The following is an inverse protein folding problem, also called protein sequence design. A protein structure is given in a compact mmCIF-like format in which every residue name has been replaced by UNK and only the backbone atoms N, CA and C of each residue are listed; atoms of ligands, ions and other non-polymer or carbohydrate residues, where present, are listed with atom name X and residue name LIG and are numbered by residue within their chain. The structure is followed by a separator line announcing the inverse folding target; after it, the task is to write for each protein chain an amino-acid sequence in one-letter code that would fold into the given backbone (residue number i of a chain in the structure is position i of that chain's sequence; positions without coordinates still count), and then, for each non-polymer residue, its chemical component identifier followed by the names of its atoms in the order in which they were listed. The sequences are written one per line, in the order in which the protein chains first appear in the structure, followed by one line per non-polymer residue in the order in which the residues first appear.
data_IF_255626696086
#
_entry.id   IF_255626696086
#
_cell.length_a   1.000
_cell.length_b   1.000
_cell.length_c   1.000
_cell.angle_alpha   90.00
_cell.angle_beta   90.00
_cell.angle_gamma   90.00
#
_symmetry.space_group_name_H-M   'P 1'
#
loop_
_entity.id
_entity.type
_entity.pdbx_description
1 polymer ?
#
# COMPACT_ATOMS: atom_id res chain seq x y z
N UNK A 1 19.15 2.42 -27.21
CA UNK A 1 19.75 1.67 -26.15
C UNK A 1 18.80 0.62 -26.12
N UNK A 2 19.13 -0.69 -26.15
CA UNK A 2 18.13 -1.86 -25.97
C UNK A 2 17.97 -2.03 -24.55
N UNK A 3 16.52 -1.99 -24.16
CA UNK A 3 17.03 -2.63 -22.49
C UNK A 3 16.91 -3.70 -22.36
N UNK A 4 17.81 -3.81 -21.31
CA UNK A 4 18.13 -5.38 -20.73
C UNK A 4 17.48 -5.49 -19.74
N UNK A 5 16.78 -6.81 -19.63
CA UNK A 5 15.97 -7.21 -17.79
C UNK A 5 16.50 -7.48 -17.18
N UNK A 6 16.54 -6.65 -15.74
CA UNK A 6 17.35 -6.90 -14.92
C UNK A 6 16.44 -7.75 -14.09
N UNK A 7 16.72 -9.03 -13.22
CA UNK A 7 15.76 -9.48 -12.25
C UNK A 7 16.71 -9.02 -10.82
N UNK A 8 15.87 -8.64 -9.91
CA UNK A 8 15.92 -8.10 -8.96
C UNK A 8 15.18 -8.68 -7.40
N UNK A 9 15.06 -8.49 -6.35
CA UNK A 9 15.28 -8.99 -5.39
C UNK A 9 13.91 -8.78 -5.41
N UNK A 10 12.98 -9.40 -3.65
CA UNK A 10 11.76 -8.71 -3.16
C UNK A 10 11.97 -8.76 -1.78
N UNK A 11 11.83 -7.18 -1.17
CA UNK A 11 11.90 -5.99 -1.82
C UNK A 11 13.08 -5.66 -2.79
N UNK A 12 12.98 -4.46 -3.69
CA UNK A 12 13.83 -3.84 -4.00
C UNK A 12 13.63 -2.52 -3.94
N UNK A 13 15.05 -1.57 -3.92
CA UNK A 13 15.35 -0.41 -3.76
C UNK A 13 16.06 0.61 -5.49
N UNK A 14 14.94 0.69 -6.14
CA UNK A 14 15.56 1.73 -7.42
C UNK A 14 15.99 3.11 -7.28
N UNK A 15 17.29 3.73 -7.47
CA UNK A 15 17.41 5.10 -7.49
C UNK A 15 17.62 5.15 -8.63
N UNK A 16 16.93 6.52 -8.57
CA UNK A 16 17.01 7.25 -10.48
C UNK A 16 18.12 8.90 -10.17
N UNK A 17 18.43 8.74 -10.09
CA UNK A 17 19.59 10.15 -10.58
C UNK A 17 20.58 10.20 -9.22
N UNK A 18 20.97 9.07 -8.53
CA UNK A 18 21.40 8.47 -7.50
C UNK A 18 20.80 9.07 -6.23
N UNK A 19 21.16 10.02 -5.25
CA UNK A 19 20.21 9.91 -3.92
C UNK A 19 19.07 10.88 -3.90
N UNK A 20 18.62 11.49 -5.15
CA UNK A 20 17.64 12.59 -5.67
C UNK A 20 16.47 11.99 -5.33
N UNK A 21 16.54 10.64 -5.96
CA UNK A 21 15.15 10.39 -5.86
C UNK A 21 15.15 8.28 -5.78
N UNK A 22 14.29 7.93 -5.14
CA UNK A 22 14.82 6.21 -4.55
C UNK A 22 12.95 5.77 -4.49
N UNK A 23 12.78 4.64 -4.70
CA UNK A 23 11.58 3.81 -4.98
C UNK A 23 11.99 2.76 -4.41
N UNK A 24 11.34 2.42 -3.12
CA UNK A 24 11.20 1.04 -3.28
C UNK A 24 10.02 0.58 -3.91
N UNK A 25 10.36 -0.63 -4.02
CA UNK A 25 9.19 -1.80 -5.13
C UNK A 25 9.10 -2.78 -3.95
N UNK A 26 7.91 -2.80 -3.89
CA UNK A 26 7.63 -4.49 -2.76
C UNK A 26 6.38 -5.38 -3.22
N UNK A 27 6.64 -6.27 -2.95
CA UNK A 27 5.42 -7.61 -3.67
C UNK A 27 5.08 -8.50 -2.70
N UNK A 28 3.79 -7.88 -1.74
CA UNK A 28 3.11 -8.98 -1.23
C UNK A 28 1.81 -8.63 -0.58
N UNK A 29 0.86 -9.52 -0.14
CA UNK A 29 -0.39 -9.32 0.19
C UNK A 29 -0.75 -8.90 1.64
N UNK A 30 0.17 -7.81 1.56
CA UNK A 30 0.39 -7.13 3.10
C UNK A 30 -0.87 -6.44 3.81
N UNK A 31 -2.03 -6.13 3.19
CA UNK A 31 -3.57 -5.30 3.66
C UNK A 31 -3.70 -6.45 4.26
N UNK A 32 -4.08 -7.77 3.76
CA UNK A 32 -4.72 -8.97 3.78
C UNK A 32 -3.92 -9.73 5.04
N UNK A 33 -2.87 -9.29 5.31
CA UNK A 33 -1.78 -10.00 6.48
C UNK A 33 -1.93 -9.18 7.62
N UNK A 34 -1.97 -7.49 7.45
CA UNK A 34 -2.93 -6.47 8.23
C UNK A 34 -3.91 -6.92 8.94
N UNK A 35 -5.19 -7.19 7.84
CA UNK A 35 -6.41 -7.06 8.47
C UNK A 35 -6.73 -8.49 9.03
N UNK A 36 -6.05 -9.44 9.17
CA UNK A 36 -6.30 -11.26 9.78
C UNK A 36 -6.12 -10.68 10.92
N UNK A 37 -4.87 -10.10 11.26
CA UNK A 37 -3.63 -9.75 12.33
C UNK A 37 -4.30 -8.25 13.61
N UNK A 38 -4.99 -7.66 12.97
CA UNK A 38 -5.52 -6.51 12.89
C UNK A 38 -6.23 -6.55 14.62
N UNK A 39 -6.42 -6.12 15.49
CA UNK A 39 -6.86 -6.02 16.91
C UNK A 39 -8.59 -5.13 16.70
N UNK A 40 -9.32 -5.57 16.69
CA UNK A 40 -10.86 -4.95 17.01
C UNK A 40 -11.09 -4.50 18.33
N UNK A 41 -11.48 -3.13 18.40
CA UNK A 41 -11.53 -2.63 19.56
C UNK A 41 -13.20 -3.11 19.69
N UNK A 42 -13.70 -3.21 20.57
CA UNK A 42 -15.61 -3.09 20.13
C UNK A 42 -15.92 -1.59 20.50
N UNK A 43 -16.64 -1.65 20.03
CA UNK A 43 -17.16 0.11 20.47
C UNK A 43 -17.98 -0.02 21.63
N UNK A 44 -17.45 0.45 22.98
CA UNK A 44 -17.55 0.58 24.16
C UNK A 44 -18.88 0.98 24.10
N UNK A 45 -19.97 0.33 24.52
CA UNK A 45 -21.52 0.71 24.95
C UNK A 45 -21.11 2.09 26.07
N UNK A 46 -20.91 3.71 25.63
CA UNK A 46 -21.00 4.08 26.54
C UNK A 46 -22.27 4.65 26.40
N UNK A 47 -23.18 4.40 27.04
CA UNK A 47 -24.64 4.74 27.99
C UNK A 47 -24.70 6.35 28.01
N UNK A 48 -24.91 7.22 27.75
CA UNK A 48 -25.39 8.15 28.22
C UNK A 48 -24.73 9.46 28.37
N UNK A 49 -24.26 10.24 27.39
CA UNK A 49 -24.84 11.85 27.48
C UNK A 49 -24.65 12.60 26.45
N UNK A 50 -25.95 13.57 26.48
CA UNK A 50 -25.55 14.23 25.39
C UNK A 50 -24.75 15.16 24.76
N UNK A 51 -25.44 15.69 23.80
CA UNK A 51 -25.00 17.14 22.70
C UNK A 51 -23.10 17.17 22.35
N UNK A 52 -22.88 16.47 20.74
CA UNK A 52 -22.49 16.86 19.83
C UNK A 52 -23.08 16.62 18.68
N UNK A 53 -23.49 17.38 18.33
CA UNK A 53 -23.43 17.25 16.26
C UNK A 53 -22.28 16.82 15.49
N UNK A 54 -21.99 15.40 15.57
CA UNK A 54 -21.59 14.88 14.22
C UNK A 54 -22.30 13.58 13.99
N UNK A 55 -23.32 13.26 12.75
CA UNK A 55 -23.41 12.32 12.59
C UNK A 55 -22.84 10.69 12.65
N UNK A 56 -22.93 10.09 13.47
CA UNK A 56 -21.84 8.59 13.14
C UNK A 56 -23.47 7.50 13.43
N UNK A 57 -24.13 7.44 12.71
CA UNK A 57 -24.80 6.95 12.11
C UNK A 57 -24.86 5.94 10.72
N UNK A 58 -23.54 5.49 10.34
CA UNK A 58 -23.35 5.12 9.11
C UNK A 58 -23.70 3.63 9.52
N UNK A 59 -24.34 2.68 8.60
CA UNK A 59 -24.28 1.10 8.62
C UNK A 59 -22.62 0.84 8.20
N UNK A 60 -22.16 -1.06 8.59
CA UNK A 60 -20.99 -1.06 7.97
C UNK A 60 -20.39 -0.63 6.49
N UNK A 61 -20.34 0.48 6.32
CA UNK A 61 -19.79 1.14 4.93
C UNK A 61 -18.89 0.52 4.50
N UNK A 62 -19.40 -0.21 3.32
CA UNK A 62 -17.97 -1.18 2.44
C UNK A 62 -16.96 -0.15 2.13
N UNK A 63 -15.35 0.15 3.18
CA UNK A 63 -14.85 1.13 3.27
C UNK A 63 -14.47 1.33 1.69
N UNK A 64 -14.15 3.11 1.59
CA UNK A 64 -14.19 3.41 0.25
C UNK A 64 -12.65 3.04 0.03
N UNK A 65 -11.89 2.64 -0.82
CA UNK A 65 -10.62 2.49 -1.55
C UNK A 65 -9.51 3.38 -1.08
N UNK A 66 -10.08 4.54 -0.89
CA UNK A 66 -8.78 5.32 -0.01
C UNK A 66 -9.04 5.17 1.13
N UNK A 67 -10.41 4.94 2.29
CA UNK A 67 -10.21 4.71 3.65
C UNK A 67 -8.96 3.32 3.52
N UNK A 68 -9.11 2.34 3.01
CA UNK A 68 -8.33 1.51 3.05
C UNK A 68 -7.00 1.74 2.90
N UNK A 69 -6.76 2.38 1.98
CA UNK A 69 -5.37 3.13 1.28
C UNK A 69 -4.53 4.01 2.53
N UNK A 70 -5.63 5.02 3.35
CA UNK A 70 -4.97 5.66 4.46
C UNK A 70 -4.97 5.04 5.58
N UNK A 71 -5.71 3.65 5.82
CA UNK A 71 -5.26 2.87 7.07
C UNK A 71 -3.72 2.05 6.95
N UNK A 72 -3.98 1.46 5.81
CA UNK A 72 -2.65 1.18 5.48
C UNK A 72 -1.53 1.86 5.54
N UNK A 73 -1.96 2.96 4.81
CA UNK A 73 -0.16 3.54 4.76
C UNK A 73 -0.10 4.02 6.11
N UNK A 74 -0.78 4.81 7.25
CA UNK A 74 -0.88 5.15 8.64
C UNK A 74 -0.32 3.90 9.63
N UNK A 75 -0.55 2.88 9.18
CA UNK A 75 0.14 1.52 9.61
C UNK A 75 1.43 1.05 9.55
N UNK A 76 2.08 1.21 7.88
CA UNK A 76 3.11 1.03 7.90
C UNK A 76 4.61 1.50 7.75
N UNK A 77 3.92 2.90 6.79
CA UNK A 77 4.67 3.84 7.63
C UNK A 77 5.50 4.65 8.51
N UNK A 78 4.76 4.59 9.95
CA UNK A 78 5.26 4.77 10.76
C UNK A 78 6.39 3.59 11.45
N UNK A 79 6.23 2.48 11.50
CA UNK A 79 6.73 1.66 11.17
C UNK A 79 7.71 1.02 10.53
N UNK A 80 8.49 2.02 9.70
CA UNK A 80 9.36 2.28 9.38
C UNK A 80 9.73 0.73 8.64
N UNK A 81 8.87 -0.11 8.41
CA UNK A 81 9.35 -1.74 7.74
C UNK A 81 8.87 -2.51 7.07
N UNK A 82 8.48 -3.16 6.00
CA UNK A 82 7.99 -3.65 5.37
C UNK A 82 7.21 -4.64 6.08
N UNK A 83 7.58 -5.27 6.94
CA UNK A 83 7.39 -6.79 7.45
C UNK A 83 6.89 -6.25 9.00
N UNK A 84 6.17 -5.87 9.46
CA UNK A 84 5.71 -5.78 11.17
C UNK A 84 4.72 -6.77 11.69
N UNK A 85 5.63 -8.01 11.56
CA UNK A 85 4.34 -8.91 12.27
C UNK A 85 5.72 -10.05 12.33
N UNK A 86 5.04 -11.01 13.80
CA UNK A 86 5.60 -11.64 14.21
C UNK A 86 6.24 -12.71 13.51
N UNK A 87 7.09 -13.26 13.42
CA UNK A 87 8.35 -14.12 12.66
C UNK A 87 7.45 -15.67 12.08
N UNK A 88 6.50 -16.40 13.36
CA UNK A 88 4.93 -17.31 13.26
C UNK A 88 4.28 -16.89 12.08
N UNK A 89 4.05 -15.67 11.58
CA UNK A 89 2.90 -15.06 10.97
C UNK A 89 3.46 -14.88 9.58
N UNK A 90 5.08 -14.41 9.42
CA UNK A 90 5.98 -13.84 8.70
C UNK A 90 7.04 -14.05 8.84
N UNK A 91 7.72 -15.15 8.36
CA UNK A 91 9.78 -15.31 8.88
C UNK A 91 10.18 -13.89 7.87
N UNK A 92 11.31 -13.86 8.60
CA UNK A 92 12.26 -12.99 7.95
C UNK A 92 13.33 -13.61 8.06
N UNK A 93 14.07 -13.91 7.18
CA UNK A 93 16.05 -14.54 7.00
C UNK A 93 16.39 -13.31 7.90
N UNK A 94 17.12 -13.50 9.17
CA UNK A 94 17.65 -12.54 9.86
C UNK A 94 18.83 -11.80 9.23
N UNK A 95 19.71 -12.51 8.44
CA UNK A 95 21.32 -11.43 7.45
C UNK A 95 19.82 -10.18 6.95
N UNK A 96 18.73 -10.72 6.34
CA UNK A 96 17.95 -9.59 5.85
C UNK A 96 17.00 -9.17 5.99
N UNK A 97 17.14 -8.99 7.40
CA UNK A 97 16.04 -7.88 8.24
C UNK A 97 16.15 -6.39 8.07
N UNK A 98 17.54 -5.82 8.13
CA UNK A 98 17.48 -4.83 7.13
C UNK A 98 16.99 -4.13 5.85
N UNK A 99 17.11 -5.26 5.30
CA UNK A 99 16.45 -4.97 3.46
C UNK A 99 14.81 -4.69 3.36
N UNK A 100 14.12 -4.99 4.55
CA UNK A 100 13.01 -4.67 5.22
C UNK A 100 12.64 -3.87 5.54
N UNK A 101 13.55 -2.66 6.10
CA UNK A 101 13.47 -1.50 6.79
C UNK A 101 13.39 -0.47 5.53
N UNK A 102 12.59 0.16 5.88
CA UNK A 102 12.06 1.88 4.89
C UNK A 102 12.88 2.86 5.53
N UNK A 103 13.69 3.03 6.57
CA UNK A 103 15.02 3.71 6.83
C UNK A 103 15.70 3.62 6.16
N UNK A 104 16.73 5.29 5.27
CA UNK A 104 15.55 6.13 5.50
C UNK A 104 14.54 6.48 4.37
N UNK A 105 13.39 7.17 4.68
CA UNK A 105 12.05 7.20 4.05
C UNK A 105 12.14 7.22 2.65
N UNK A 106 11.81 6.48 1.80
CA UNK A 106 11.87 6.40 0.04
C UNK A 106 10.92 7.58 0.08
N UNK A 107 11.65 8.29 -1.10
CA UNK A 107 10.47 8.82 -1.92
C UNK A 107 9.08 8.58 -2.74
N UNK A 108 9.11 7.46 -2.65
CA UNK A 108 8.34 6.45 -3.67
C UNK A 108 8.15 5.04 -2.99
N UNK A 109 7.43 4.58 -2.58
CA UNK A 109 6.77 3.37 -2.18
C UNK A 109 5.88 2.93 -2.95
N UNK A 110 6.06 1.62 -4.24
CA UNK A 110 5.37 0.82 -4.86
C UNK A 110 4.81 -0.33 -3.37
N UNK A 111 3.63 -0.34 -2.86
CA UNK A 111 3.06 -1.49 -2.51
C UNK A 111 2.55 -2.71 -3.23
N UNK A 112 3.19 -3.32 -4.36
CA UNK A 112 1.95 -4.28 -5.02
C UNK A 112 1.30 -5.23 -3.82
N UNK A 113 0.33 -4.56 -3.96
CA UNK A 113 -0.56 -5.95 -3.09
C UNK A 113 -2.45 -5.77 -4.33
N UNK A 114 -2.71 -7.28 -3.90
CA UNK A 114 -3.38 -7.89 -4.72
C UNK A 114 -5.24 -8.08 -4.17
N UNK A 115 -4.91 -7.77 -3.19
CA UNK A 115 -6.20 -7.71 -1.81
C UNK A 115 -6.91 -6.31 -1.71
N UNK A 116 -5.91 -5.40 -1.99
CA UNK A 116 -5.67 -3.84 -1.89
C UNK A 116 -6.45 -3.06 -3.41
N UNK A 117 -7.55 -2.29 -3.27
CA UNK A 117 -7.82 -1.94 -4.32
C UNK A 117 -6.46 -1.14 -5.24
N UNK A 118 -6.58 -0.44 -6.21
CA UNK A 118 -5.08 0.35 -6.54
C UNK A 118 -5.66 1.90 -5.94
N UNK A 119 -4.56 2.00 -5.48
CA UNK A 119 -4.61 3.72 -5.22
C UNK A 119 -3.24 4.63 -5.30
N UNK A 120 -2.98 5.75 -5.05
CA UNK A 120 -2.08 6.65 -5.03
C UNK A 120 -2.15 7.15 -4.09
N UNK A 121 -1.52 7.53 -2.79
CA UNK A 121 -1.40 8.55 -1.89
C UNK A 121 -0.13 8.90 -1.15
N UNK A 122 -0.48 10.70 -1.24
CA UNK A 122 1.17 10.84 -0.10
C UNK A 122 0.77 11.02 1.09
N UNK A 123 1.96 10.48 1.74
CA UNK A 123 1.52 11.15 3.47
C UNK A 123 3.18 11.23 3.58
N UNK A 124 3.70 12.48 4.35
CA UNK A 124 4.64 13.16 4.89
C UNK A 124 6.03 12.86 3.79
N UNK A 125 5.54 13.27 2.40
CA UNK A 125 6.14 13.62 1.65
C UNK A 125 6.55 12.15 0.98
N UNK A 126 6.52 10.75 1.65
CA UNK A 126 6.42 9.60 0.85
C UNK A 126 5.12 9.56 -0.20
N UNK A 127 5.47 8.97 -1.48
CA UNK A 127 4.58 8.74 -2.58
C UNK A 127 4.14 7.06 -2.23
N UNK A 128 3.03 6.75 -1.94
CA UNK A 128 2.42 5.30 -1.77
C UNK A 128 1.83 4.66 -2.69
N UNK A 129 1.98 3.89 -3.76
CA UNK A 129 1.68 3.27 -4.44
C UNK A 129 1.29 1.91 -4.82
N UNK A 130 -0.23 1.41 -4.44
CA UNK A 130 -0.68 0.24 -5.17
C UNK A 130 -1.22 0.03 -6.11
N UNK A 131 -0.61 -0.47 -7.17
CA UNK A 131 -1.35 -1.04 -8.78
C UNK A 131 -2.18 -1.73 -8.60
N UNK A 132 -2.67 -2.75 -7.53
CA UNK A 132 -3.93 -3.59 -7.52
C UNK A 132 -3.42 -5.13 -8.49
N UNK A 133 -4.59 -5.66 -8.61
CA UNK A 133 -4.93 -6.81 -9.60
C UNK A 133 -4.71 -6.04 -10.86
N UNK A 134 -3.24 -6.32 -11.53
CA UNK A 134 -3.76 -6.21 -12.90
C UNK A 134 -4.69 -6.37 -13.77
N UNK A 135 -5.18 -7.72 -13.48
CA UNK A 135 -6.41 -8.20 -14.56
C UNK A 135 -7.75 -8.11 -13.34
N UNK A 136 -8.34 -7.43 -13.70
CA UNK A 136 -9.70 -7.47 -13.00
C UNK A 136 -10.96 -8.06 -13.72
N UNK A 137 -11.37 -9.49 -13.46
CA UNK A 137 -12.06 -9.99 -13.91
C UNK A 137 -13.83 -9.44 -13.25
N UNK A 138 -14.19 -8.48 -14.05
CA UNK A 138 -15.55 -8.13 -13.38
C UNK A 138 -17.05 -8.10 -14.52
N UNK A 139 -16.67 -9.64 -14.39
CA UNK A 139 -18.15 -10.55 -15.10
C UNK A 139 -18.62 -10.08 -16.63
N UNK A 140 -18.25 -8.96 -16.91
CA UNK A 140 -18.40 -8.53 -18.34
C UNK A 140 -17.10 -7.74 -19.13
N UNK A 141 -16.17 -8.06 -18.80
CA UNK A 141 -14.91 -8.16 -19.44
C UNK A 141 -14.07 -8.18 -18.36
N UNK A 142 -12.36 -8.14 -19.34
CA UNK A 142 -11.09 -7.97 -18.61
C UNK A 142 -11.01 -6.66 -18.71
N UNK A 143 -10.99 -5.80 -17.22
CA UNK A 143 -10.04 -4.53 -16.90
C UNK A 143 -8.80 -4.69 -16.82
N UNK A 144 -8.01 -4.21 -17.15
CA UNK A 144 -6.75 -3.99 -17.06
C UNK A 144 -6.37 -2.49 -16.39
N UNK A 145 -5.77 -2.79 -15.11
CA UNK A 145 -5.48 -1.61 -14.08
C UNK A 145 -3.85 -1.37 -13.91
N UNK A 146 -2.97 -0.30 -14.06
CA UNK A 146 -1.88 0.19 -13.77
C UNK A 146 -1.80 1.65 -12.97
N UNK A 147 -0.33 1.76 -12.61
CA UNK A 147 0.00 3.48 -12.47
C UNK A 147 1.19 3.47 -13.56
N UNK A 148 0.85 4.75 -14.06
CA UNK A 148 2.16 5.35 -14.30
C UNK A 148 2.73 6.50 -13.80
N UNK A 149 3.73 6.52 -12.92
CA UNK A 149 4.53 6.78 -12.53
C UNK A 149 5.51 7.96 -12.75
N UNK A 150 5.11 9.57 -12.80
CA UNK A 150 6.61 10.49 -12.79
C UNK A 150 7.24 10.96 -12.06
N UNK A 151 8.26 10.56 -12.78
CA UNK A 151 9.54 10.63 -11.91
C UNK A 151 10.06 12.07 -11.49
N UNK A 152 9.63 13.16 -12.42
CA UNK A 152 9.65 14.53 -12.06
C UNK A 152 8.79 15.23 -11.16
N UNK A 153 7.38 14.75 -11.42
CA UNK A 153 6.35 15.31 -10.32
C UNK A 153 6.51 14.12 -8.89
N UNK A 154 7.47 13.08 -9.32
CA UNK A 154 7.24 12.39 -8.16
C UNK A 154 5.94 11.64 -7.55
N UNK A 155 4.66 11.95 -8.79
CA UNK A 155 3.36 11.47 -8.65
C UNK A 155 3.24 10.45 -9.59
N UNK A 156 2.10 9.52 -8.86
CA UNK A 156 1.78 8.08 -9.70
C UNK A 156 -0.13 8.20 -9.86
N UNK A 157 -0.37 8.12 -11.31
CA UNK A 157 -1.96 8.26 -11.46
C UNK A 157 -2.21 6.65 -11.55
N UNK A 158 -3.39 6.25 -11.06
CA UNK A 158 -4.20 4.96 -11.94
C UNK A 158 -4.76 5.14 -13.00
N UNK A 159 -4.42 4.37 -13.83
CA UNK A 159 -5.18 4.04 -14.88
C UNK A 159 -5.55 2.54 -15.33
N UNK A 160 -7.23 2.65 -16.05
CA UNK A 160 -7.74 1.46 -16.05
C UNK A 160 -7.71 1.80 -17.59
N UNK A 161 -7.79 0.26 -18.56
CA UNK A 161 -8.41 0.27 -19.93
C UNK A 161 -9.18 -1.37 -20.17
N UNK A 162 -10.41 -1.07 -20.82
CA UNK A 162 -10.91 -2.20 -21.28
C UNK A 162 -10.20 -2.90 -22.03
N UNK A 163 -10.31 -4.00 -21.66
CA UNK A 163 -9.79 -5.07 -22.64
C UNK A 163 -11.05 -5.90 -23.56
N UNK A 164 -11.32 -5.22 -24.75
CA UNK A 164 -12.62 -5.91 -25.38
C UNK A 164 -12.48 -7.55 -26.01
#
# INVERSE_FOLDING_TARGET
VPVEPIWASNPARVSIFGPAHEITVFRDDISSRLRRNAITFGKATTAEDEDDEMSDSAPAEIPTPTQIARKLVLSLLPQSNLSPFPLSTRPVLWDQGSAMSLYPLPHTLVLADAEAPAFAVTFEGCHVLNPGRLCRDEGRGRRVAWIEYDCWAKRGEVKDIWSS
#
